data_IF_677539316533
#
_entry.id   IF_677539316533
#
_cell.length_a   1.000
_cell.length_b   1.000
_cell.length_c   1.000
_cell.angle_alpha   90.00
_cell.angle_beta   90.00
_cell.angle_gamma   90.00
#
_symmetry.space_group_name_H-M   'P 1'
#
loop_
_entity.id
_entity.type
_entity.pdbx_description
1 polymer ?
#
# COMPACT_ATOMS: atom_id res chain seq x y z
N UNK A 1 -7.32 -10.46 -0.44
CA UNK A 1 -7.76 -10.53 1.21
C UNK A 1 -8.43 -9.40 1.69
N UNK A 2 -9.26 -9.67 2.65
CA UNK A 2 -10.28 -8.48 2.99
C UNK A 2 -9.28 -7.04 3.66
N UNK A 3 -10.16 -5.78 3.56
CA UNK A 3 -9.04 -4.66 3.44
C UNK A 3 -8.53 -4.38 5.44
N UNK A 4 -9.32 -5.48 6.28
CA UNK A 4 -8.65 -5.40 7.25
C UNK A 4 -7.55 -6.13 7.73
N UNK A 5 -7.17 -7.28 6.54
CA UNK A 5 -5.96 -7.80 6.78
C UNK A 5 -4.84 -6.90 6.08
N UNK A 6 -5.12 -6.43 5.33
CA UNK A 6 -4.08 -5.34 4.55
C UNK A 6 -3.74 -4.00 5.49
N UNK A 7 -4.66 -4.19 6.51
CA UNK A 7 -4.09 -2.93 7.25
C UNK A 7 -3.71 -3.38 8.86
N UNK A 8 -4.09 -5.01 8.93
CA UNK A 8 -2.95 -5.57 9.60
C UNK A 8 -1.62 -5.89 9.74
N UNK A 9 -1.77 -6.41 8.31
CA UNK A 9 -0.31 -6.63 7.29
C UNK A 9 0.61 -4.68 7.66
N UNK A 10 -0.01 -3.90 7.39
CA UNK A 10 0.39 -2.49 6.90
C UNK A 10 1.15 -1.95 8.61
N UNK A 11 0.23 -2.34 9.78
CA UNK A 11 0.04 -1.57 10.96
C UNK A 11 1.68 -2.36 11.69
N UNK A 12 1.38 -3.50 11.39
CA UNK A 12 2.50 -4.74 11.89
C UNK A 12 4.16 -4.25 11.48
N UNK A 13 4.18 -4.34 10.02
CA UNK A 13 5.30 -3.98 9.22
C UNK A 13 5.61 -2.70 9.46
N UNK A 14 4.89 -2.18 9.80
CA UNK A 14 5.53 -0.70 9.89
C UNK A 14 6.02 -0.49 11.53
N UNK A 15 5.41 -0.71 12.43
CA UNK A 15 5.91 -0.79 14.14
C UNK A 15 7.44 -1.40 13.95
N UNK A 16 7.21 -2.31 13.07
CA UNK A 16 8.77 -3.28 13.22
C UNK A 16 9.51 -2.34 12.54
N UNK A 17 9.52 -2.09 11.25
CA UNK A 17 10.28 -1.13 10.47
C UNK A 17 10.85 0.43 11.70
N UNK A 18 9.76 1.10 11.89
CA UNK A 18 9.90 1.91 12.61
C UNK A 18 11.00 1.85 13.21
N UNK A 19 10.77 0.96 14.16
CA UNK A 19 11.71 0.55 15.77
C UNK A 19 12.77 0.47 15.04
N UNK A 20 13.03 -0.34 14.18
CA UNK A 20 14.60 -1.09 13.64
C UNK A 20 15.36 0.34 12.94
N UNK A 21 14.43 1.41 12.42
CA UNK A 21 14.92 2.32 11.86
C UNK A 21 15.33 3.52 12.84
N UNK A 22 14.71 3.91 14.22
CA UNK A 22 14.68 4.49 15.18
C UNK A 22 16.04 4.03 16.09
N UNK A 23 16.50 2.63 15.75
CA UNK A 23 17.24 1.71 16.86
C UNK A 23 18.89 2.02 16.03
N UNK A 24 18.86 1.69 15.12
CA UNK A 24 20.07 2.34 13.99
C UNK A 24 20.14 3.92 13.70
N UNK A 25 19.31 4.75 14.72
CA UNK A 25 19.46 6.44 14.39
C UNK A 25 18.95 6.83 12.70
N UNK A 26 18.27 6.15 12.24
CA UNK A 26 17.97 6.84 10.73
C UNK A 26 16.57 7.83 11.35
N UNK A 27 15.79 7.38 11.65
CA UNK A 27 14.96 7.94 12.24
C UNK A 27 14.32 8.18 13.98
N UNK A 28 14.42 9.31 14.27
CA UNK A 28 13.71 9.86 15.66
C UNK A 28 11.99 9.37 15.92
N UNK A 29 11.42 10.18 16.91
CA UNK A 29 10.45 9.66 17.88
C UNK A 29 9.14 10.26 17.10
N UNK A 30 9.50 11.46 16.55
CA UNK A 30 8.57 11.98 15.53
C UNK A 30 8.06 11.11 14.20
N UNK A 31 9.41 10.90 13.42
CA UNK A 31 9.27 10.18 12.39
C UNK A 31 8.95 9.12 12.14
N UNK A 32 9.58 8.38 13.69
CA UNK A 32 8.78 6.43 13.55
C UNK A 32 7.52 6.78 13.77
N UNK A 33 6.40 7.69 14.36
CA UNK A 33 5.43 7.51 15.02
C UNK A 33 4.48 7.95 13.79
N UNK A 34 4.86 9.03 13.17
CA UNK A 34 4.25 9.46 11.62
C UNK A 34 4.25 8.34 10.43
N UNK A 35 5.61 7.43 10.56
CA UNK A 35 5.86 6.02 9.81
C UNK A 35 4.39 5.20 10.35
N UNK A 36 4.12 4.99 11.30
CA UNK A 36 3.22 3.94 11.52
C UNK A 36 1.89 4.32 11.14
N UNK A 37 1.77 5.65 11.50
CA UNK A 37 0.32 6.09 11.54
C UNK A 37 0.11 6.46 9.89
N UNK A 38 1.23 6.71 8.94
CA UNK A 38 0.48 6.76 7.71
C UNK A 38 0.58 5.75 7.26
N UNK A 39 1.55 4.75 7.35
CA UNK A 39 1.54 3.30 6.60
C UNK A 39 0.18 2.77 6.76
N UNK A 40 -0.75 3.01 7.94
CA UNK A 40 -1.92 2.47 8.35
C UNK A 40 -3.23 2.97 7.02
N UNK A 41 -2.31 4.25 6.74
CA UNK A 41 -3.50 5.25 5.49
C UNK A 41 -2.74 4.49 4.22
N UNK A 42 -1.75 4.21 3.63
CA UNK A 42 -1.24 3.71 3.21
C UNK A 42 -1.27 1.86 2.73
N UNK A 43 -1.59 1.37 3.61
CA UNK A 43 -2.35 -0.03 3.13
C UNK A 43 -3.40 0.02 2.53
N UNK A 44 -4.31 1.24 2.72
CA UNK A 44 -5.84 1.18 2.11
C UNK A 44 -5.46 1.85 0.21
N UNK A 45 -4.58 2.77 0.14
CA UNK A 45 -4.50 3.44 -0.89
C UNK A 45 -4.46 2.47 -2.45
N UNK A 46 -3.90 1.46 -2.76
CA UNK A 46 -4.31 0.53 -4.20
C UNK A 46 -5.59 0.19 -4.01
N UNK A 47 -6.06 0.29 -3.27
CA UNK A 47 -7.82 -0.03 -3.00
C UNK A 47 -8.68 0.99 -3.28
N UNK A 48 -8.33 1.38 -3.50
CA UNK A 48 -9.22 3.28 -4.16
C UNK A 48 -10.02 3.10 -5.26
N UNK A 49 -9.04 1.72 -6.43
CA UNK A 49 -9.51 1.86 -7.59
C UNK A 49 -10.83 0.89 -7.36
N UNK A 50 -11.02 0.14 -6.30
CA UNK A 50 -12.56 -0.35 -6.67
C UNK A 50 -13.62 0.21 -5.58
N UNK A 51 -14.73 0.77 -6.26
CA UNK A 51 -15.50 1.69 -5.40
C UNK A 51 -16.27 0.85 -3.96
N UNK A 52 -16.31 -1.00 -4.46
CA UNK A 52 -16.73 -1.53 -2.84
C UNK A 52 -15.76 -1.80 -2.01
N UNK A 53 -14.50 -1.69 -2.17
CA UNK A 53 -14.04 -1.31 -1.05
C UNK A 53 -13.92 -0.67 0.15
N UNK A 54 -13.40 -0.48 1.18
CA UNK A 54 -13.65 -0.14 2.22
C UNK A 54 -12.61 1.55 1.77
N UNK A 55 -11.70 1.41 1.27
CA UNK A 55 -10.74 3.14 0.46
C UNK A 55 -11.73 3.34 -0.29
N UNK A 56 -12.28 3.12 -1.07
CA UNK A 56 -13.16 3.29 -2.73
C UNK A 56 -14.22 3.55 -2.02
N UNK A 57 -14.87 3.27 -0.65
CA UNK A 57 -16.61 3.97 -0.30
C UNK A 57 -15.91 5.29 0.45
N UNK A 58 -14.37 5.21 1.22
CA UNK A 58 -14.35 6.48 1.71
C UNK A 58 -13.98 7.86 1.12
N UNK A 59 -13.37 7.09 -0.18
CA UNK A 59 -13.01 8.67 -1.26
C UNK A 59 -13.58 8.10 -2.51
N UNK A 60 -15.09 8.64 -2.76
CA UNK A 60 -15.73 8.17 -4.06
C UNK A 60 -15.60 9.21 -4.75
N UNK A 61 -15.09 10.53 -4.47
CA UNK A 61 -14.69 11.80 -5.20
C UNK A 61 -13.60 10.75 -6.42
N UNK A 62 -12.47 10.06 -5.73
CA UNK A 62 -11.94 9.17 -6.74
C UNK A 62 -12.15 7.99 -7.09
N UNK A 63 -12.50 7.00 -6.24
CA UNK A 63 -13.39 5.91 -6.70
C UNK A 63 -13.90 5.90 -8.11
N UNK A 64 -14.99 6.35 -8.27
CA UNK A 64 -16.22 6.73 -9.71
C UNK A 64 -15.63 7.32 -10.65
N UNK A 65 -14.59 8.15 -10.92
CA UNK A 65 -13.94 8.51 -11.59
C UNK A 65 -13.28 7.61 -12.37
N UNK A 66 -12.18 6.65 -11.60
CA UNK A 66 -11.65 5.38 -11.87
C UNK A 66 -12.06 4.19 -12.44
N UNK A 67 -13.34 4.15 -12.12
CA UNK A 67 -14.25 2.98 -12.86
C UNK A 67 -15.04 3.62 -13.91
N UNK A 68 -15.11 4.91 -13.71
CA UNK A 68 -15.69 5.68 -15.30
C UNK A 68 -15.04 5.54 -16.26
N UNK A 69 -13.56 5.88 -16.00
CA UNK A 69 -12.32 5.84 -16.87
C UNK A 69 -12.27 4.46 -17.47
N UNK A 70 -12.38 3.03 -16.94
CA UNK A 70 -12.38 2.10 -17.10
C UNK A 70 -13.44 1.91 -18.23
N UNK A 71 -14.92 1.96 -17.32
CA UNK A 71 -16.05 1.82 -18.48
C UNK A 71 -16.05 2.61 -19.50
N UNK A 72 -15.55 3.34 -19.42
CA UNK A 72 -15.40 4.69 -20.63
C UNK A 72 -14.53 3.79 -21.83
N UNK A 73 -13.14 3.62 -21.48
CA UNK A 73 -12.37 2.85 -22.74
C UNK A 73 -12.72 1.49 -23.05
N UNK A 74 -13.31 0.68 -21.99
CA UNK A 74 -14.09 -0.52 -21.90
C UNK A 74 -15.37 -0.66 -23.16
N UNK A 75 -16.23 0.69 -23.73
CA UNK A 75 -17.02 0.96 -24.30
C UNK A 75 -16.03 1.32 -25.75
N UNK A 76 -15.34 2.34 -25.72
CA UNK A 76 -14.59 2.57 -27.01
C UNK A 76 -14.22 1.21 -27.32
N UNK A 77 -13.31 0.42 -27.07
CA UNK A 77 -12.65 -1.15 -27.30
C UNK A 77 -14.30 -1.71 -28.11
N UNK A 78 -15.24 -1.97 -27.59
CA UNK A 78 -16.05 -2.43 -28.12
C UNK A 78 -16.94 -1.65 -29.28
N UNK A 79 -16.90 -0.61 -29.13
CA UNK A 79 -17.22 0.07 -30.60
C UNK A 79 -16.10 -0.11 -31.69
N UNK A 80 -14.67 0.04 -31.75
CA UNK A 80 -13.73 0.34 -32.38
C UNK A 80 -13.18 -0.89 -32.23
N UNK A 81 -12.92 -2.12 -31.83
CA UNK A 81 -11.95 -2.76 -32.02
C UNK A 81 -10.69 -2.55 -31.32
N UNK A 82 -10.44 -1.62 -31.16
CA UNK A 82 -8.95 -1.06 -31.34
C UNK A 82 -8.31 -1.17 -29.43
N UNK A 83 -7.44 -2.20 -29.56
CA UNK A 83 -6.61 -2.76 -29.02
C UNK A 83 -5.68 -2.29 -27.53
N UNK A 84 -5.46 -0.70 -28.26
CA UNK A 84 -5.44 -0.04 -27.26
C UNK A 84 -6.19 0.18 -25.76
N UNK A 85 -7.38 0.86 -26.56
CA UNK A 85 -8.55 0.98 -25.59
C UNK A 85 -8.73 -0.03 -24.61
N UNK A 86 -8.64 -1.62 -24.73
CA UNK A 86 -8.81 -2.61 -24.15
C UNK A 86 -7.58 -2.48 -23.10
N UNK A 87 -6.22 -2.33 -23.90
CA UNK A 87 -5.04 -1.82 -22.62
C UNK A 87 -5.17 -0.89 -21.80
N UNK A 88 -6.06 0.01 -21.81
CA UNK A 88 -5.95 1.58 -21.07
C UNK A 88 -7.59 1.13 -20.35
N UNK A 89 -8.38 0.19 -20.59
CA UNK A 89 -9.19 -0.26 -19.83
C UNK A 89 -8.84 -1.20 -18.75
N UNK A 90 -8.27 -1.65 -18.67
CA UNK A 90 -7.33 -2.83 -17.84
C UNK A 90 -6.59 -1.76 -16.75
N UNK A 91 -5.81 -0.92 -17.06
CA UNK A 91 -4.96 0.17 -15.92
C UNK A 91 -5.41 0.38 -15.16
N UNK A 92 -7.15 0.87 -15.44
CA UNK A 92 -8.38 1.25 -14.51
C UNK A 92 -9.26 -0.16 -13.80
N UNK A 93 -8.79 -0.76 -14.09
CA UNK A 93 -9.34 -1.94 -13.60
C UNK A 93 -9.11 -2.61 -12.01
N UNK A 94 -9.67 -2.64 -11.14
CA UNK A 94 -9.18 -3.36 -9.86
C UNK A 94 -8.22 -4.49 -9.78
N UNK A 95 -7.35 -3.52 -9.11
CA UNK A 95 -5.62 -4.95 -9.55
C UNK A 95 -5.20 -4.49 -10.91
N UNK A 96 -5.18 -3.18 -11.35
CA UNK A 96 -4.37 -2.70 -12.94
C UNK A 96 -3.38 -1.80 -12.08
N UNK A 97 -3.44 -0.93 -12.62
CA UNK A 97 -2.03 0.54 -12.16
C UNK A 97 -1.82 0.82 -11.10
N UNK A 98 -2.91 0.36 -10.19
CA UNK A 98 -2.71 0.81 -8.42
C UNK A 98 -2.40 0.03 -7.67
N UNK A 99 -2.09 -1.03 -8.71
CA UNK A 99 -1.46 -2.83 -7.85
C UNK A 99 -0.15 -2.58 -8.30
N UNK A 100 0.39 -1.80 -9.29
CA UNK A 100 1.51 -1.83 -9.66
C UNK A 100 2.78 -1.00 -8.88
N UNK A 101 3.65 -1.55 -8.53
CA UNK A 101 5.11 -1.00 -8.00
C UNK A 101 5.63 0.07 -8.55
N UNK A 102 6.06 -0.21 -9.48
CA UNK A 102 5.92 0.97 -10.52
C UNK A 102 5.63 2.20 -10.64
N UNK A 103 4.15 2.02 -10.69
CA UNK A 103 3.50 3.51 -10.47
C UNK A 103 3.68 4.01 -9.17
N UNK A 104 3.90 3.55 -7.96
CA UNK A 104 4.01 4.02 -6.99
C UNK A 104 5.42 4.46 -6.82
N UNK A 105 6.05 3.94 -7.53
CA UNK A 105 8.06 4.34 -7.44
C UNK A 105 7.82 5.73 -7.80
N UNK A 106 7.02 6.43 -9.44
CA UNK A 106 6.95 6.89 -10.16
C UNK A 106 6.40 8.12 -9.58
N UNK A 107 5.52 7.66 -7.92
CA UNK A 107 4.57 8.98 -7.49
C UNK A 107 5.72 9.05 -6.21
N UNK A 108 6.45 8.27 -4.98
CA UNK A 108 6.87 8.40 -4.43
C UNK A 108 8.08 9.05 -4.22
N UNK A 109 8.94 8.81 -5.62
CA UNK A 109 10.23 9.29 -5.65
C UNK A 109 10.26 11.02 -5.84
N UNK A 110 9.50 10.95 -6.71
CA UNK A 110 9.73 12.67 -6.27
C UNK A 110 9.04 13.09 -5.22
N UNK A 111 7.99 12.60 -4.67
CA UNK A 111 7.80 12.81 -3.62
C UNK A 111 8.89 13.32 -2.32
N UNK A 112 9.81 12.11 -2.57
CA UNK A 112 10.48 12.08 -1.37
C UNK A 112 11.77 13.08 -1.89
N UNK A 113 11.82 13.44 -2.82
CA UNK A 113 12.75 14.62 -3.52
C UNK A 113 12.63 16.18 -3.28
N UNK A 114 11.35 16.33 -2.98
CA UNK A 114 11.20 17.60 -3.44
C UNK A 114 10.24 18.50 -2.39
N UNK A 115 9.51 17.26 -1.48
CA UNK A 115 8.70 17.93 -0.34
C UNK A 115 9.52 17.90 0.84
N UNK A 116 10.53 17.36 1.03
CA UNK A 116 11.19 17.67 2.63
C UNK A 116 12.16 18.74 2.47
N UNK A 117 12.45 19.67 1.15
CA UNK A 117 13.66 20.09 1.67
C UNK A 117 12.99 21.98 1.42
N UNK A 118 11.44 21.59 1.21
CA UNK A 118 10.68 23.16 1.20
C UNK A 118 10.44 23.08 2.94
N UNK A 119 10.46 22.12 4.04
CA UNK A 119 10.24 22.16 5.35
C UNK A 119 11.47 22.82 6.04
N UNK A 120 11.11 23.64 6.49
CA UNK A 120 12.19 24.71 7.73
C UNK A 120 12.23 24.34 8.45
N UNK A 121 11.23 23.76 9.15
CA UNK A 121 11.54 23.24 11.09
C UNK A 121 11.70 22.01 11.05
N UNK A 122 12.75 21.66 11.26
CA UNK A 122 13.46 20.54 11.86
C UNK A 122 12.60 18.94 11.74
N UNK A 123 11.83 19.60 13.14
CA UNK A 123 10.51 18.30 13.61
C UNK A 123 9.95 18.04 12.39
N UNK A 124 9.21 19.20 11.74
CA UNK A 124 8.33 18.95 10.86
C UNK A 124 8.89 18.26 9.80
N UNK A 125 9.93 18.59 9.17
CA UNK A 125 10.55 17.75 7.67
C UNK A 125 10.64 15.98 8.12
N UNK A 126 11.65 15.79 9.49
CA UNK A 126 11.64 14.42 9.88
C UNK A 126 10.08 13.83 10.02
N UNK A 127 8.61 14.39 10.33
CA UNK A 127 7.86 13.83 10.67
C UNK A 127 7.00 13.63 9.17
N UNK A 128 7.42 14.37 8.06
CA UNK A 128 6.95 14.58 6.55
C UNK A 128 7.70 13.52 6.48
N UNK A 129 9.34 13.22 6.08
CA UNK A 129 9.92 11.84 5.75
C UNK A 129 9.48 10.94 6.15
N UNK A 130 9.30 10.69 7.56
CA UNK A 130 8.60 9.44 8.55
C UNK A 130 7.12 9.53 7.48
N UNK A 131 6.32 10.44 7.31
CA UNK A 131 5.06 10.27 6.92
C UNK A 131 5.17 9.47 5.30
N UNK A 132 5.97 9.97 4.92
CA UNK A 132 6.26 9.44 3.10
C UNK A 132 6.64 8.38 3.14
N UNK A 133 7.78 7.66 4.19
CA UNK A 133 8.29 6.81 4.34
C UNK A 133 6.79 5.82 4.37
N UNK A 134 6.14 6.10 5.44
CA UNK A 134 5.36 5.31 6.05
C UNK A 134 4.05 4.73 5.15
N UNK A 135 3.70 5.87 4.13
CA UNK A 135 2.32 5.68 3.07
C UNK A 135 3.46 4.72 2.01
N UNK A 136 4.61 4.96 1.82
CA UNK A 136 5.60 4.14 0.49
C UNK A 136 5.00 2.54 1.55
N UNK A 137 5.48 2.65 2.49
CA UNK A 137 5.53 1.09 3.30
C UNK A 137 4.31 0.39 3.36
N UNK A 138 3.25 1.15 3.78
CA UNK A 138 2.02 0.83 3.19
C UNK A 138 1.63 0.46 2.56
N UNK A 139 1.95 0.66 1.04
CA UNK A 139 1.41 0.39 -0.05
C UNK A 139 2.10 -0.58 -0.48
N UNK A 140 3.31 -0.94 -0.05
CA UNK A 140 4.26 -2.12 -0.38
C UNK A 140 3.83 -3.25 0.22
N UNK A 141 3.51 -2.99 1.88
CA UNK A 141 2.85 -3.92 2.51
C UNK A 141 1.36 -4.57 1.66
N UNK A 142 0.24 -3.76 1.37
CA UNK A 142 -0.50 -4.12 1.03
C UNK A 142 -0.43 -5.24 0.16
N UNK A 143 0.46 -4.34 -1.25
CA UNK A 143 0.71 -4.94 -2.50
C UNK A 143 1.41 -6.59 -2.44
N UNK A 144 2.36 -6.41 -1.28
CA UNK A 144 2.66 -7.82 -0.97
C UNK A 144 1.63 -8.75 -0.60
N UNK A 145 0.56 -8.61 0.63
CA UNK A 145 -0.77 -9.36 1.06
C UNK A 145 -1.32 -9.48 -0.52
N UNK A 146 -1.35 -8.57 -1.43
CA UNK A 146 -2.24 -8.94 -2.84
C UNK A 146 -1.56 -10.32 -3.17
N UNK A 147 0.07 -10.26 -3.32
CA UNK A 147 0.98 -11.35 -3.93
C UNK A 147 0.37 -12.69 -3.40
N UNK A 148 -0.11 -12.78 -2.35
CA UNK A 148 -0.76 -13.70 -1.64
C UNK A 148 -1.84 -14.43 -1.83
N UNK A 149 -3.00 -13.44 -2.61
CA UNK A 149 -4.09 -13.93 -3.18
C UNK A 149 -3.60 -15.03 -4.69
N UNK A 150 -4.96 -15.57 -5.22
CA UNK A 150 -4.99 -16.32 -6.34
C UNK A 150 -4.98 -15.42 -7.50
N UNK A 151 -5.30 -14.07 -7.85
CA UNK A 151 -5.45 -12.84 -8.85
C UNK A 151 -3.62 -12.47 -8.66
N UNK A 152 -2.93 -12.66 -7.84
CA UNK A 152 -1.81 -11.49 -7.84
C UNK A 152 -1.93 -9.72 -8.18
N UNK A 153 -0.59 -9.48 -8.57
CA UNK A 153 -0.71 -8.35 -8.52
C UNK A 153 0.34 -8.18 -9.94
N UNK A 154 0.19 -6.68 -11.07
CA UNK A 154 0.96 -6.54 -12.04
C UNK A 154 2.35 -5.85 -11.81
N UNK A 155 3.24 -6.32 -11.24
CA UNK A 155 4.35 -5.82 -10.82
C UNK A 155 4.81 -4.97 -12.13
N UNK A 156 4.74 -5.06 -13.33
CA UNK A 156 5.45 -4.51 -14.47
C UNK A 156 4.69 -3.56 -15.07
N UNK A 157 3.46 -3.52 -14.21
CA UNK A 157 2.20 -2.36 -15.52
C UNK A 157 3.05 -1.06 -15.55
N UNK A 158 2.93 -0.10 -16.55
CA UNK A 158 1.99 -0.50 -18.11
C UNK A 158 2.56 -1.15 -18.99
N UNK A 159 3.95 -1.85 -18.55
CA UNK A 159 4.92 -2.14 -19.78
C UNK A 159 4.75 -3.66 -19.61
N UNK A 160 4.43 -4.59 -18.81
CA UNK A 160 3.52 -6.05 -18.60
C UNK A 160 2.88 -6.12 -17.94
N UNK A 161 1.26 -6.57 -18.60
CA UNK A 161 0.11 -6.73 -17.82
C UNK A 161 0.25 -8.16 -17.11
N UNK A 162 1.36 -9.12 -16.96
CA UNK A 162 1.48 -10.27 -16.23
C UNK A 162 1.19 -10.35 -15.01
N UNK A 163 0.27 -10.90 -14.36
CA UNK A 163 -0.05 -10.89 -12.77
C UNK A 163 0.98 -11.46 -11.95
N UNK A 164 1.30 -11.57 -11.23
CA UNK A 164 2.45 -12.57 -10.37
C UNK A 164 1.76 -12.56 -9.11
N UNK A 165 1.82 -13.82 -8.60
CA UNK A 165 1.47 -14.04 -7.09
C UNK A 165 2.52 -15.47 -6.42
N UNK A 166 2.47 -15.20 -5.40
CA UNK A 166 3.22 -15.85 -4.65
C UNK A 166 2.90 -17.06 -3.93
N UNK A 167 1.50 -16.94 -3.27
CA UNK A 167 0.44 -18.04 -2.79
C UNK A 167 -1.18 -17.63 -3.61
N UNK A 168 -1.84 -18.56 -2.89
CA UNK A 168 -2.91 -18.86 -3.23
C UNK A 168 -4.51 -18.87 -1.99
N UNK A 169 -4.23 -17.83 -1.36
CA UNK A 169 -4.92 -17.43 0.10
C UNK A 169 -6.39 -16.97 -0.37
N UNK A 170 -7.15 -17.67 -0.65
CA UNK A 170 -8.34 -17.06 -0.73
C UNK A 170 -9.16 -16.12 0.08
N UNK A 171 -10.02 -15.54 -0.19
CA UNK A 171 -10.40 -14.44 0.54
C UNK A 171 -11.63 -15.43 1.19
N UNK A 172 -11.32 -15.39 2.89
CA UNK A 172 -12.82 -15.47 3.97
C UNK A 172 -12.29 -17.19 4.07
N UNK A 173 -10.90 -17.66 3.40
CA UNK A 173 -10.64 -18.93 3.51
C UNK A 173 -10.27 -19.37 4.83
N UNK A 174 -10.41 -20.84 5.51
CA UNK A 174 -8.99 -20.67 6.74
C UNK A 174 -8.12 -20.23 6.82
N UNK A 175 -7.20 -20.52 5.28
CA UNK A 175 -5.87 -19.65 5.34
C UNK A 175 -5.66 -18.76 5.46
N UNK A 176 -6.39 -18.10 5.15
CA UNK A 176 -7.28 -16.20 5.39
C UNK A 176 -6.97 -15.82 7.08
N UNK A 177 -7.61 -17.01 7.71
CA UNK A 177 -7.92 -16.65 9.30
C UNK A 177 -6.74 -16.95 9.60
N UNK A 178 -6.15 -17.80 9.08
CA UNK A 178 -4.26 -18.42 10.21
C UNK A 178 -3.50 -17.72 9.81
N UNK A 179 -3.50 -16.85 8.56
CA UNK A 179 -2.44 -15.67 8.59
C UNK A 179 -2.82 -14.75 8.76
N UNK A 180 -4.36 -14.41 9.48
CA UNK A 180 -4.44 -13.36 10.15
C UNK A 180 -3.91 -13.30 11.82
N UNK A 181 -4.11 -15.14 12.45
CA UNK A 181 -3.28 -15.19 13.13
C UNK A 181 -1.68 -14.81 13.75
N UNK A 182 -1.86 -15.30 12.74
CA UNK A 182 -0.22 -15.38 12.72
C UNK A 182 0.17 -13.75 12.58
N UNK A 183 -0.35 -12.85 11.97
CA UNK A 183 -0.18 -11.56 12.12
C UNK A 183 -0.35 -10.94 13.08
N UNK A 184 -1.53 -11.24 13.71
CA UNK A 184 -1.80 -10.76 14.88
C UNK A 184 -0.64 -10.83 16.29
N UNK A 185 0.11 -12.38 16.31
CA UNK A 185 0.48 -12.54 17.30
C UNK A 185 1.91 -12.13 16.62
N UNK A 186 2.32 -12.06 15.19
CA UNK A 186 3.51 -10.82 15.28
C UNK A 186 3.20 -9.36 15.45
N UNK A 187 2.24 -8.92 15.49
CA UNK A 187 1.56 -7.44 15.98
C UNK A 187 2.26 -7.31 17.29
N UNK A 188 1.99 -8.67 18.45
CA UNK A 188 2.15 -8.40 19.23
C UNK A 188 3.66 -7.81 19.81
N UNK A 189 3.97 -8.84 19.14
CA UNK A 189 5.82 -9.17 19.08
C UNK A 189 6.58 -8.00 18.61
N UNK A 190 5.80 -7.15 17.69
CA UNK A 190 6.47 -5.98 17.16
C UNK A 190 6.34 -5.03 18.17
N UNK A 191 5.33 -4.86 18.88
CA UNK A 191 4.61 -3.84 19.83
C UNK A 191 5.97 -3.97 20.77
N UNK A 192 6.13 -5.34 21.32
CA UNK A 192 7.05 -5.78 22.76
C UNK A 192 8.42 -5.34 22.26
N UNK A 193 9.05 -5.56 21.17
CA UNK A 193 10.30 -5.05 20.33
C UNK A 193 10.03 -3.75 20.87
N UNK A 194 9.64 -2.68 19.79
CA UNK A 194 9.42 -1.77 19.76
C UNK A 194 9.43 -0.87 21.10
N UNK A 195 8.69 -1.31 22.49
CA UNK A 195 8.91 -1.02 23.44
C UNK A 195 10.26 -1.02 23.93
N UNK A 196 10.48 -2.28 24.01
CA UNK A 196 12.09 -2.24 24.61
C UNK A 196 12.96 -1.51 23.68
N UNK A 197 12.88 -1.34 22.27
CA UNK A 197 13.92 -0.60 21.79
C UNK A 197 13.62 0.70 22.02
N UNK A 198 12.68 1.22 22.34
CA UNK A 198 12.17 2.96 22.75
C UNK A 198 12.21 2.90 24.25
N UNK A 199 12.51 2.53 24.72
CA UNK A 199 12.84 2.32 26.22
C UNK A 199 14.55 2.02 26.76
N UNK A 200 15.14 1.91 25.27
CA UNK A 200 16.74 1.97 25.31
C UNK A 200 17.03 0.31 26.42
N UNK A 201 16.12 -0.48 26.56
CA UNK A 201 16.03 -1.75 27.56
C UNK A 201 17.21 -2.92 26.27
N UNK A 202 16.92 -2.43 24.91
CA UNK A 202 17.49 -3.31 23.89
C UNK A 202 18.96 -2.40 22.98
#
# INVERSE_FOLDING_TARGET
MNGKTHQLVGLTGSILTSAILYKVGVFDVPASLATVAMSSIGSYIPDIDHVGSKAGKKVPLLSYPIKGLSSLFSWLYKKTRCKVFDRISEWFEHRGIFHAPLFWMLIFIPLFIFIPPLIVHEIVQHMVIGGLFGLALGVVLHLFADMLNPTGIPLFMPIIHKKFRLAKIVTGSKAELVFKVLMILLLFISIGLATLIFLNIM
#
